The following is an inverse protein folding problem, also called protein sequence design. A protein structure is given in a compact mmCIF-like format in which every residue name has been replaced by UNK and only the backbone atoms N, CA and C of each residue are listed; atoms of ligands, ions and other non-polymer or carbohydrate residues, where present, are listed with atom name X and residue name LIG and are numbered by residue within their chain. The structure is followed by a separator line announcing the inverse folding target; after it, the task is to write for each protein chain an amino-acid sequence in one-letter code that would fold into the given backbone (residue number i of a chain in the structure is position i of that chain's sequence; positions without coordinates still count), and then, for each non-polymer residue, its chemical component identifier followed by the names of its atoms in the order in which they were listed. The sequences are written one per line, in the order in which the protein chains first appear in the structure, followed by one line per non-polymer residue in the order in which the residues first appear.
data_IF_252403919594
#
_entry.id   IF_252403919594
#
_cell.length_a   1.000
_cell.length_b   1.000
_cell.length_c   1.000
_cell.angle_alpha   90.00
_cell.angle_beta   90.00
_cell.angle_gamma   90.00
#
_symmetry.space_group_name_H-M   'P 1'
#
loop_
_entity.id
_entity.type
_entity.pdbx_description
1 polymer ?
#
# COMPACT_ATOMS: atom_id res chain seq x y z
N UNK A 1 -15.78 5.08 11.36
CA UNK A 1 -14.72 5.14 10.35
C UNK A 1 -14.36 5.85 10.79
N UNK A 2 -12.74 5.52 10.86
CA UNK A 2 -11.60 6.47 11.37
C UNK A 2 -11.40 7.71 10.05
N UNK A 3 -11.33 8.33 10.60
CA UNK A 3 -10.78 9.74 9.39
C UNK A 3 -9.25 9.93 9.25
N UNK A 4 -8.55 9.79 8.37
CA UNK A 4 -7.25 10.89 8.47
C UNK A 4 -7.12 12.37 8.28
N UNK A 5 -6.80 13.00 8.83
CA UNK A 5 -6.53 14.45 8.36
C UNK A 5 -5.41 14.43 8.13
N UNK A 6 -5.04 15.82 7.85
CA UNK A 6 -3.72 16.78 7.09
C UNK A 6 -3.03 16.67 8.04
N UNK A 7 -2.86 16.22 9.55
CA UNK A 7 -1.91 15.94 10.56
C UNK A 7 -1.25 14.50 10.94
N UNK A 8 -2.85 13.84 10.18
CA UNK A 8 -1.67 12.20 10.61
C UNK A 8 -0.78 12.04 9.38
N UNK A 9 -0.85 12.62 7.86
CA UNK A 9 -0.44 12.28 6.92
C UNK A 9 1.08 12.29 6.95
N UNK A 10 1.70 11.27 6.97
CA UNK A 10 3.26 10.35 7.14
C UNK A 10 3.59 9.58 6.24
N UNK A 11 4.86 9.20 5.83
CA UNK A 11 5.37 8.59 5.06
C UNK A 11 4.53 6.55 5.76
N UNK A 12 4.23 6.03 5.10
CA UNK A 12 3.72 4.45 5.49
C UNK A 12 2.00 4.41 5.59
N UNK A 13 1.19 5.80 5.90
CA UNK A 13 0.09 6.11 5.99
C UNK A 13 -0.61 5.53 4.71
N UNK A 14 -1.67 4.87 4.79
CA UNK A 14 -2.87 4.17 4.17
C UNK A 14 -4.05 4.84 4.44
N UNK A 15 -4.64 5.32 3.06
CA UNK A 15 -5.50 5.98 3.08
C UNK A 15 -6.47 5.37 1.68
N UNK A 16 -7.68 5.72 2.21
CA UNK A 16 -8.76 5.66 0.62
C UNK A 16 -8.75 7.14 -0.16
N UNK A 17 -9.23 6.53 -1.15
CA UNK A 17 -8.99 8.18 -2.28
C UNK A 17 -9.78 7.44 -3.53
N UNK A 18 -11.48 8.13 -3.23
CA UNK A 18 -12.14 7.65 -4.34
C UNK A 18 -12.22 6.42 -4.71
N UNK A 19 -12.57 5.45 -3.61
CA UNK A 19 -12.74 4.36 -3.45
C UNK A 19 -11.56 3.40 -3.68
N UNK A 20 -10.16 3.77 -3.63
CA UNK A 20 -9.01 3.32 -4.31
C UNK A 20 -7.81 3.28 -3.16
N UNK A 21 -7.00 2.47 -2.72
CA UNK A 21 -6.77 2.04 -1.43
C UNK A 21 -5.06 3.09 -1.83
N UNK A 22 -4.64 3.76 -1.35
CA UNK A 22 -3.57 4.46 -1.36
C UNK A 22 -2.25 4.30 -0.11
N UNK A 23 -1.35 4.36 -0.19
CA UNK A 23 0.14 4.47 0.76
C UNK A 23 0.80 5.81 0.59
N UNK A 24 1.10 6.52 1.19
CA UNK A 24 1.78 7.42 1.38
C UNK A 24 3.14 7.20 1.27
N UNK A 25 3.91 7.21 -0.05
CA UNK A 25 5.39 7.11 -0.13
C UNK A 25 6.51 8.36 0.09
N UNK A 26 5.83 9.72 0.18
CA UNK A 26 6.82 10.77 0.89
C UNK A 26 5.61 11.45 0.62
N UNK A 27 6.31 12.67 2.08
CA UNK A 27 5.19 14.29 2.19
C UNK A 27 6.04 14.90 2.61
N UNK A 28 5.70 16.29 1.67
CA UNK A 28 6.34 17.35 2.41
C UNK A 28 4.68 18.31 3.24
N UNK A 29 5.31 19.05 4.41
CA UNK A 29 4.26 19.90 5.15
C UNK A 29 4.80 20.99 4.79
N UNK A 30 4.06 22.19 4.09
CA UNK A 30 4.56 23.16 3.42
C UNK A 30 3.84 24.74 4.05
N UNK A 31 4.26 25.56 4.88
CA UNK A 31 4.07 26.08 5.35
C UNK A 31 4.75 28.04 5.14
N UNK A 32 3.78 28.29 3.71
CA UNK A 32 4.29 29.48 2.93
C UNK A 32 4.45 30.64 4.48
N UNK A 33 5.56 31.85 3.53
CA UNK A 33 5.01 33.26 4.47
C UNK A 33 3.84 33.84 4.44
N UNK A 34 3.11 33.77 3.44
CA UNK A 34 1.45 34.27 3.30
C UNK A 34 0.49 33.17 2.55
N UNK A 35 -0.44 32.83 3.49
CA UNK A 35 -1.27 31.82 3.12
C UNK A 35 -1.21 30.18 3.83
N UNK A 36 -2.35 29.98 4.21
CA UNK A 36 -2.82 28.79 4.41
C UNK A 36 -1.68 27.61 4.53
N UNK A 37 -1.75 26.51 5.53
CA UNK A 37 -0.28 25.97 5.41
C UNK A 37 -1.15 24.05 4.31
N UNK A 38 -0.70 23.82 3.91
CA UNK A 38 -0.82 22.52 2.97
C UNK A 38 0.11 21.10 3.24
N UNK A 39 -0.27 20.33 3.22
CA UNK A 39 1.10 19.02 2.65
C UNK A 39 1.32 18.95 1.36
N UNK A 40 1.84 18.29 0.59
CA UNK A 40 2.03 17.79 -0.46
C UNK A 40 2.83 16.29 -0.35
N UNK A 41 1.74 15.10 -0.63
CA UNK A 41 2.16 14.00 -0.67
C UNK A 41 2.53 13.11 -1.97
N UNK A 42 3.22 12.26 -2.12
CA UNK A 42 3.06 11.49 -3.24
C UNK A 42 2.45 10.34 -2.64
N UNK A 43 1.55 9.65 -3.11
CA UNK A 43 0.87 8.79 -2.65
C UNK A 43 0.96 7.77 -4.06
N UNK A 44 1.04 6.17 -3.32
CA UNK A 44 1.22 4.81 -4.56
C UNK A 44 -0.35 4.41 -4.25
N UNK A 45 -0.64 3.79 -5.18
CA UNK A 45 -2.37 2.79 -5.42
C UNK A 45 -1.67 1.76 -5.12
N UNK A 46 -2.13 1.01 -4.03
CA UNK A 46 -1.85 -0.04 -4.25
C UNK A 46 -2.54 -1.21 -4.55
N UNK A 47 -3.46 -1.31 -5.47
CA UNK A 47 -3.81 -2.33 -6.51
C UNK A 47 -2.81 -1.90 -7.13
N UNK A 48 -2.94 -0.75 -7.90
CA UNK A 48 -2.28 -0.91 -9.68
C UNK A 48 -1.05 -0.43 -9.59
N UNK A 49 -0.12 -0.45 -8.07
CA UNK A 49 1.30 0.42 -8.18
C UNK A 49 1.41 2.00 -8.61
N UNK A 50 0.54 2.64 -9.31
CA UNK A 50 0.79 3.89 -10.03
C UNK A 50 0.98 5.08 -8.87
N UNK A 51 2.40 5.78 -8.76
CA UNK A 51 2.49 6.77 -7.76
C UNK A 51 1.49 8.13 -8.45
N UNK A 52 1.45 8.74 -7.96
CA UNK A 52 0.43 10.36 -7.69
C UNK A 52 0.80 11.21 -6.69
N UNK A 53 0.50 12.81 -7.04
CA UNK A 53 1.11 13.63 -5.98
C UNK A 53 -0.52 14.01 -5.84
N UNK A 54 -0.65 14.64 -4.35
CA UNK A 54 -1.73 15.16 -3.72
C UNK A 54 -1.44 15.96 -3.22
N UNK A 55 -2.07 17.34 -3.40
CA UNK A 55 -1.92 18.48 -2.18
C UNK A 55 -3.05 17.72 -0.97
N UNK A 56 -2.82 18.53 0.03
CA UNK A 56 -4.31 18.23 1.09
C UNK A 56 -4.21 19.52 2.54
N UNK A 57 -5.25 20.06 1.83
CA UNK A 57 -5.28 20.76 2.81
C UNK A 57 -5.86 20.63 4.31
N UNK A 58 -6.21 21.71 4.76
CA UNK A 58 -6.33 21.76 6.90
C UNK A 58 -7.80 21.00 6.32
N UNK A 59 -8.76 21.15 5.73
CA UNK A 59 -10.42 20.91 5.87
C UNK A 59 -10.29 19.22 4.74
N UNK A 60 -9.01 18.96 4.64
CA UNK A 60 -9.42 17.76 3.34
C UNK A 60 -9.38 16.14 4.32
N UNK A 61 -10.01 15.74 4.35
CA UNK A 61 -10.50 14.14 4.73
C UNK A 61 -10.32 12.92 4.47
N UNK A 62 -10.10 11.91 4.63
CA UNK A 62 -9.67 10.93 4.10
C UNK A 62 -10.28 9.73 4.43
N UNK A 63 -10.28 8.32 4.31
CA UNK A 63 -10.94 6.89 5.00
C UNK A 63 -9.88 6.20 4.96
N UNK A 64 -10.13 5.66 6.25
CA UNK A 64 -9.00 4.24 6.39
C UNK A 64 -9.38 3.00 5.59
N UNK A 65 -8.41 2.53 4.54
CA UNK A 65 -8.83 1.78 3.48
C UNK A 65 -9.20 0.36 4.13
N UNK A 66 -9.93 -0.15 4.12
CA UNK A 66 -10.52 -1.76 4.33
C UNK A 66 -9.13 -3.15 3.72
N UNK A 67 -8.50 -3.22 4.49
CA UNK A 67 -7.31 -3.80 4.47
C UNK A 67 -6.90 -5.24 5.05
N UNK A 68 -7.38 -6.07 4.66
CA UNK A 68 -6.91 -7.25 5.37
C UNK A 68 -5.76 -8.10 5.03
N UNK A 69 -4.78 -8.13 6.15
CA UNK A 69 -3.25 -9.12 6.05
C UNK A 69 -3.81 -10.38 6.36
N UNK A 70 -3.18 -11.33 5.26
CA UNK A 70 -3.26 -13.03 5.52
C UNK A 70 -1.27 -13.10 5.50
N UNK A 71 -1.36 -14.30 6.11
CA UNK A 71 0.01 -15.09 6.10
C UNK A 71 -0.43 -16.31 5.00
N UNK A 72 0.51 -16.09 4.11
CA UNK A 72 0.17 -17.32 3.06
C UNK A 72 1.86 -18.15 3.30
N UNK A 73 2.04 -18.69 2.63
CA UNK A 73 3.02 -20.17 2.09
C UNK A 73 3.83 -19.89 0.73
N UNK A 74 4.59 -19.58 0.28
CA UNK A 74 5.17 -19.62 -0.79
C UNK A 74 5.11 -20.97 -0.53
N UNK A 75 5.26 -21.31 -2.47
CA UNK A 75 5.36 -22.62 -2.78
C UNK A 75 6.01 -22.54 -4.07
N UNK A 76 5.76 -22.04 -5.09
CA UNK A 76 6.67 -21.75 -6.22
C UNK A 76 6.54 -21.10 -7.25
N UNK A 77 7.43 -20.53 -8.51
CA UNK A 77 7.06 -19.76 -9.57
C UNK A 77 6.95 -20.41 -10.85
N UNK A 78 5.89 -20.30 -11.40
CA UNK A 78 5.65 -21.21 -12.45
C UNK A 78 6.01 -20.54 -14.30
N UNK A 79 6.64 -19.15 -13.63
CA UNK A 79 7.33 -18.28 -14.76
C UNK A 79 6.36 -17.44 -15.49
N UNK A 80 5.23 -17.50 -14.90
CA UNK A 80 4.17 -16.21 -14.93
C UNK A 80 4.05 -15.46 -13.97
N UNK A 81 3.72 -16.67 -12.89
CA UNK A 81 3.22 -16.03 -11.35
C UNK A 81 3.68 -16.39 -10.22
N UNK A 82 3.63 -16.29 -8.93
CA UNK A 82 4.42 -17.03 -8.16
C UNK A 82 3.33 -17.36 -7.15
N UNK A 83 2.88 -18.87 -6.52
CA UNK A 83 1.98 -18.86 -5.73
C UNK A 83 1.93 -19.15 -4.75
N UNK A 84 0.84 -18.91 -3.75
CA UNK A 84 1.17 -18.68 -2.26
C UNK A 84 -0.36 -19.33 -1.76
N UNK A 85 -0.24 -20.48 -0.61
CA UNK A 85 -1.68 -21.00 -0.19
C UNK A 85 -1.53 -20.85 0.76
N UNK A 86 -3.07 -20.41 1.88
CA UNK A 86 -3.22 -19.98 2.68
C UNK A 86 -2.56 -20.63 3.73
N UNK A 87 -2.04 -21.06 5.32
CA UNK A 87 -1.92 -22.03 5.71
C UNK A 87 -2.79 -22.29 6.69
N UNK A 88 -4.19 -21.82 6.66
CA UNK A 88 -5.33 -22.22 7.57
C UNK A 88 -6.45 -22.65 6.38
N UNK A 89 -6.67 -22.35 5.80
CA UNK A 89 -7.71 -22.83 4.39
C UNK A 89 -7.36 -23.76 3.05
N UNK A 90 -6.14 -23.20 3.12
CA UNK A 90 -5.28 -23.74 2.16
C UNK A 90 -5.80 -23.49 0.32
N UNK A 91 -6.36 -22.90 0.32
CA UNK A 91 -6.45 -21.97 -0.78
C UNK A 91 -5.21 -21.30 -1.63
N UNK A 92 -5.24 -21.27 -2.32
CA UNK A 92 -3.96 -20.74 -3.44
C UNK A 92 -4.46 -19.54 -4.12
N UNK A 93 -3.43 -18.55 -4.49
CA UNK A 93 -3.66 -16.90 -4.69
C UNK A 93 -2.38 -17.24 -5.43
N UNK A 94 -2.13 -16.61 -7.05
CA UNK A 94 -1.14 -16.30 -7.91
C UNK A 94 -1.18 -14.76 -7.75
N UNK A 95 0.14 -14.52 -7.79
CA UNK A 95 1.00 -12.78 -7.47
C UNK A 95 2.00 -12.77 -8.66
N UNK A 96 2.07 -11.93 -9.53
CA UNK A 96 2.90 -11.19 -10.28
C UNK A 96 4.12 -10.81 -9.99
N UNK A 97 5.13 -11.21 -10.53
CA UNK A 97 6.41 -10.57 -9.98
C UNK A 97 6.48 -9.14 -9.53
N UNK A 98 5.29 -8.05 -10.03
CA UNK A 98 5.65 -7.03 -10.04
C UNK A 98 4.93 -6.75 -8.87
N UNK A 99 3.92 -7.61 -8.25
CA UNK A 99 2.65 -7.16 -7.06
C UNK A 99 3.57 -8.01 -5.79
N UNK A 100 4.49 -8.59 -6.31
CA UNK A 100 5.29 -9.09 -5.09
C UNK A 100 6.75 -8.54 -4.93
N UNK A 101 7.40 -8.01 -6.03
CA UNK A 101 8.10 -6.57 -5.83
C UNK A 101 9.35 -7.24 -6.37
N UNK A 102 10.41 -6.61 -6.89
CA UNK A 102 11.98 -7.18 -7.31
C UNK A 102 12.42 -7.69 -6.37
N UNK A 103 12.79 -6.86 -4.86
CA UNK A 103 13.06 -7.29 -3.42
C UNK A 103 12.63 -8.26 -2.84
N UNK A 104 11.69 -8.50 -2.90
CA UNK A 104 10.91 -9.54 -2.27
C UNK A 104 11.32 -10.86 -3.24
N UNK A 105 10.54 -11.21 -4.23
CA UNK A 105 10.72 -12.29 -5.06
C UNK A 105 12.58 -13.02 -5.21
N UNK A 106 13.21 -12.04 -5.15
CA UNK A 106 15.20 -12.71 -5.48
C UNK A 106 16.05 -13.53 -4.64
N UNK A 107 14.48 -13.30 -2.77
CA UNK A 107 15.37 -13.88 -1.68
C UNK A 107 13.93 -14.93 -1.42
N UNK A 108 13.29 -15.38 -2.13
CA UNK A 108 11.68 -16.30 -1.95
C UNK A 108 12.69 -17.48 -1.41
N UNK A 109 11.83 -18.68 -1.14
CA UNK A 109 12.16 -19.70 -0.93
C UNK A 109 10.89 -20.62 -0.63
N UNK A 110 11.44 -21.82 -1.36
CA UNK A 110 9.65 -22.59 -1.26
C UNK A 110 9.84 -22.68 0.21
N UNK A 111 8.26 -22.82 0.70
CA UNK A 111 8.30 -23.49 1.93
C UNK A 111 8.28 -21.71 3.31
N UNK A 112 8.65 -20.56 2.52
CA UNK A 112 8.84 -19.48 3.15
C UNK A 112 7.90 -19.05 3.66
N UNK A 113 6.85 -18.42 4.63
CA UNK A 113 5.69 -18.08 5.07
C UNK A 113 6.23 -16.21 4.56
N UNK A 114 4.99 -15.64 4.07
CA UNK A 114 4.88 -14.22 3.88
C UNK A 114 3.36 -13.78 3.92
N UNK A 115 3.53 -12.54 4.48
CA UNK A 115 2.41 -11.47 4.98
C UNK A 115 1.85 -10.94 3.40
N UNK A 116 0.63 -11.28 2.90
CA UNK A 116 0.21 -10.56 1.85
C UNK A 116 -0.85 -9.62 2.47
N UNK A 117 -1.02 -8.45 1.52
CA UNK A 117 -1.96 -7.70 1.63
C UNK A 117 -2.82 -7.56 0.55
#
# INVERSE_FOLDING_TARGET
MAVISMGDLKKGVRLELDGNPYRVVDFQHVKPGKGAAFVRCKIKNLSTGKVIDKTVHAGDKFEVPDLEQTTMQYLYDDGEMLQFMDTTTYDQIGLTHEQVGKETFNFMVDGMEADIL
#
